data_IF_017493539920
#
_entry.id   IF_017493539920
#
_cell.length_a   1.000
_cell.length_b   1.000
_cell.length_c   1.000
_cell.angle_alpha   90.00
_cell.angle_beta   90.00
_cell.angle_gamma   90.00
#
_symmetry.space_group_name_H-M   'P 1'
#
loop_
_entity.id
_entity.type
_entity.pdbx_description
1 polymer ?
#
# COMPACT_ATOMS: atom_id res chain seq x y z
N UNK A 1 -20.55 -2.51 -10.77
CA UNK A 1 -19.24 -2.91 -10.35
C UNK A 1 -17.82 -1.42 -10.39
N UNK A 2 -17.79 -0.85 -11.06
CA UNK A 2 -16.79 0.47 -11.36
C UNK A 2 -17.25 1.60 -10.55
N UNK A 3 -18.65 1.26 -10.32
CA UNK A 3 -19.21 2.26 -9.16
C UNK A 3 -18.32 2.20 -7.70
N UNK A 4 -18.68 0.77 -7.28
CA UNK A 4 -18.33 0.48 -5.78
C UNK A 4 -16.72 0.62 -6.14
N UNK A 5 -16.02 0.11 -6.99
CA UNK A 5 -14.46 0.48 -6.91
C UNK A 5 -14.11 1.49 -7.10
N UNK A 6 -14.97 2.70 -7.66
CA UNK A 6 -14.52 4.28 -7.70
C UNK A 6 -14.85 4.89 -6.25
N UNK A 7 -15.63 4.36 -5.21
CA UNK A 7 -16.34 4.62 -4.01
C UNK A 7 -15.20 4.29 -2.77
N UNK A 8 -14.46 2.98 -3.24
CA UNK A 8 -13.30 2.24 -2.42
C UNK A 8 -12.06 3.33 -2.43
N UNK A 9 -11.72 3.19 -3.74
CA UNK A 9 -10.43 3.61 -3.91
C UNK A 9 -10.51 5.55 -3.71
N UNK A 10 -11.93 6.05 -3.61
CA UNK A 10 -11.65 7.63 -3.38
C UNK A 10 -11.63 7.73 -1.61
N UNK A 11 -12.13 6.47 -1.31
CA UNK A 11 -11.76 6.43 0.21
C UNK A 11 -10.21 5.96 1.31
N UNK A 12 -9.30 5.76 0.26
CA UNK A 12 -8.61 5.42 0.96
C UNK A 12 -7.88 7.12 1.14
N UNK A 13 -7.03 6.63 2.29
CA UNK A 13 -6.39 7.48 3.21
C UNK A 13 -4.74 7.77 2.46
N UNK A 14 -4.26 8.61 3.22
CA UNK A 14 -2.70 9.10 2.65
C UNK A 14 -1.98 8.20 3.38
N UNK A 15 -2.37 7.34 4.22
CA UNK A 15 -1.29 6.05 4.77
C UNK A 15 -1.74 5.23 3.56
N UNK A 16 -3.17 4.79 3.14
CA UNK A 16 -3.11 3.73 2.56
C UNK A 16 -2.37 4.34 0.93
N UNK A 17 -2.37 5.12 0.34
CA UNK A 17 -1.76 5.53 -0.50
C UNK A 17 -0.27 5.60 -0.65
N UNK A 18 -0.15 5.99 0.32
CA UNK A 18 1.92 5.97 1.23
C UNK A 18 2.28 4.28 0.60
N UNK A 19 1.08 3.44 1.33
CA UNK A 19 1.29 2.14 1.12
C UNK A 19 1.86 1.69 -0.72
N UNK A 20 0.92 1.82 -0.61
CA UNK A 20 0.52 1.81 -2.70
C UNK A 20 1.20 1.94 -3.43
N UNK A 21 1.78 3.32 -2.85
CA UNK A 21 3.10 4.24 -3.78
C UNK A 21 4.47 3.71 -3.40
N UNK A 22 4.85 3.13 -2.18
CA UNK A 22 5.98 1.97 -2.31
C UNK A 22 6.05 0.88 -3.23
N UNK A 23 4.72 0.08 -3.04
CA UNK A 23 4.51 -1.40 -3.97
C UNK A 23 4.72 -0.93 -5.17
N UNK A 24 4.00 0.00 -5.69
CA UNK A 24 4.14 0.78 -6.91
C UNK A 24 5.19 0.42 -7.47
N UNK A 25 6.01 1.72 -7.22
CA UNK A 25 7.23 2.28 -7.14
C UNK A 25 8.30 1.17 -7.38
N UNK A 26 8.25 0.31 -6.75
CA UNK A 26 8.93 -0.87 -6.99
C UNK A 26 8.79 -2.11 -7.23
N UNK A 27 7.80 -1.94 -8.03
CA UNK A 27 7.11 -2.82 -8.92
C UNK A 27 6.65 -4.64 -8.37
N UNK A 28 6.42 -4.38 -6.97
CA UNK A 28 6.44 -5.17 -5.88
C UNK A 28 4.60 -5.67 -6.00
N UNK A 29 3.96 -6.31 -7.66
CA UNK A 29 2.60 -6.61 -7.85
C UNK A 29 2.64 -8.28 -8.01
N UNK A 30 3.67 -8.71 -7.65
CA UNK A 30 3.33 -10.22 -7.60
C UNK A 30 3.89 -10.94 -6.61
N UNK A 31 3.49 -12.52 -6.01
CA UNK A 31 4.00 -13.20 -4.91
C UNK A 31 5.33 -13.33 -4.86
N UNK A 32 6.27 -13.48 -5.98
CA UNK A 32 7.71 -13.70 -6.12
C UNK A 32 8.18 -12.48 -5.57
N UNK A 33 7.99 -11.66 -5.37
CA UNK A 33 8.41 -9.79 -5.38
C UNK A 33 8.26 -9.54 -4.26
N UNK A 34 7.10 -10.35 -3.45
CA UNK A 34 6.51 -9.95 -2.04
C UNK A 34 7.49 -9.17 -0.88
N UNK A 35 7.61 -8.15 -0.53
CA UNK A 35 7.97 -7.25 0.37
C UNK A 35 7.49 -7.34 1.74
N UNK A 36 8.74 -7.96 2.68
CA UNK A 36 8.28 -8.31 3.76
C UNK A 36 8.01 -6.57 4.79
N UNK A 37 6.96 -7.07 6.00
CA UNK A 37 6.14 -6.40 6.29
C UNK A 37 7.03 -5.13 6.98
N UNK A 38 7.99 -5.72 7.35
CA UNK A 38 9.11 -4.33 8.69
C UNK A 38 9.73 -3.66 7.26
N UNK A 39 10.02 -3.80 6.33
CA UNK A 39 10.92 -3.57 5.02
C UNK A 39 9.83 -2.34 4.74
N UNK A 40 8.78 -2.69 3.95
CA UNK A 40 7.79 -1.98 3.46
C UNK A 40 7.44 -0.81 4.42
N UNK A 41 7.29 -1.15 6.13
CA UNK A 41 6.89 0.02 6.87
C UNK A 41 8.22 0.92 7.09
N UNK A 42 9.27 0.47 7.16
CA UNK A 42 10.29 1.30 6.97
C UNK A 42 10.73 2.24 5.61
N UNK A 43 10.66 1.75 4.51
CA UNK A 43 10.73 2.47 3.37
C UNK A 43 9.60 3.59 3.07
N UNK A 44 8.32 3.19 3.95
CA UNK A 44 7.47 4.63 3.92
C UNK A 44 7.48 5.59 4.68
N UNK A 45 8.13 5.30 6.07
CA UNK A 45 8.81 6.04 7.04
C UNK A 45 9.91 6.87 6.24
N UNK A 46 10.78 6.46 5.88
CA UNK A 46 12.23 6.99 4.69
C UNK A 46 11.70 7.76 3.94
N UNK A 47 10.74 7.44 3.28
CA UNK A 47 9.93 8.51 2.29
C UNK A 47 9.62 9.54 2.93
N UNK A 48 8.49 9.15 4.13
CA UNK A 48 8.10 10.36 4.36
C UNK A 48 8.68 11.49 5.18
N UNK A 49 9.75 11.18 5.84
CA UNK A 49 11.35 11.54 6.74
C UNK A 49 11.73 12.34 5.09
N UNK A 50 12.11 12.04 3.92
CA UNK A 50 12.55 13.24 2.81
C UNK A 50 11.40 14.09 2.41
N UNK A 51 9.84 13.63 2.43
CA UNK A 51 9.32 14.33 1.57
C UNK A 51 8.66 15.47 2.76
N UNK A 52 9.01 15.28 3.59
CA UNK A 52 7.33 15.92 4.87
C UNK A 52 8.32 16.17 5.96
N UNK A 53 9.58 15.67 5.67
CA UNK A 53 10.21 16.22 7.00
C UNK A 53 9.97 15.57 8.63
N UNK A 54 8.89 14.62 8.35
CA UNK A 54 8.71 13.55 9.54
C UNK A 54 8.20 12.53 9.28
N UNK A 55 8.94 11.14 10.35
CA UNK A 55 8.67 9.76 9.97
C UNK A 55 7.26 10.01 10.36
N UNK A 56 6.20 10.66 11.10
CA UNK A 56 5.19 9.73 11.72
C UNK A 56 4.17 8.99 10.70
N UNK A 57 4.73 7.95 11.10
CA UNK A 57 3.93 6.89 10.62
C UNK A 57 4.19 5.41 11.50
N UNK A 58 2.95 4.98 12.50
CA UNK A 58 3.09 4.55 13.58
C UNK A 58 3.09 3.09 13.11
N UNK A 59 3.54 2.19 13.98
CA UNK A 59 3.12 0.31 13.66
C UNK A 59 1.28 0.50 14.24
N UNK A 60 0.74 1.43 14.52
CA UNK A 60 -0.74 1.28 14.69
C UNK A 60 -1.06 1.75 13.12
N UNK A 61 -0.90 2.69 12.80
CA UNK A 61 -1.01 2.99 11.20
C UNK A 61 -0.86 2.38 10.27
N UNK A 62 0.60 1.93 10.18
CA UNK A 62 1.17 0.88 9.21
C UNK A 62 -0.16 -0.54 9.60
N UNK A 63 -0.76 -1.57 10.89
CA UNK A 63 -1.31 -2.13 10.78
C UNK A 63 -2.67 -1.95 9.99
N UNK A 64 -3.17 -0.92 10.84
CA UNK A 64 -4.62 -0.46 10.20
C UNK A 64 -4.85 -0.20 8.46
N UNK A 65 -4.14 0.46 8.11
CA UNK A 65 -3.78 0.59 6.62
C UNK A 65 -3.36 -1.03 6.05
N UNK A 66 -2.81 -1.94 6.36
CA UNK A 66 -2.51 -2.96 6.09
C UNK A 66 -3.71 -3.78 5.49
N UNK A 67 -4.17 -4.17 6.62
CA UNK A 67 -5.76 -4.48 7.18
C UNK A 67 -6.66 -4.42 6.11
N UNK A 68 -6.95 -2.35 5.97
CA UNK A 68 -7.72 -2.09 5.16
C UNK A 68 -7.80 -2.34 3.25
N UNK A 69 -6.42 -2.46 3.53
CA UNK A 69 -6.28 -2.96 2.35
C UNK A 69 -6.33 -3.93 1.71
N UNK A 70 -6.08 -4.89 2.37
CA UNK A 70 -6.29 -6.34 2.61
C UNK A 70 -7.78 -6.66 2.40
N UNK A 71 -8.34 -6.44 3.21
CA UNK A 71 -10.11 -6.51 2.98
C UNK A 71 -10.60 -5.71 1.79
N UNK A 72 -10.31 -5.13 1.44
CA UNK A 72 -10.89 -4.46 -0.15
C UNK A 72 -9.98 -4.74 -1.26
N UNK A 73 -8.63 -5.96 -1.37
CA UNK A 73 -8.02 -7.09 -2.30
C UNK A 73 -7.32 -6.09 -2.65
N UNK A 74 -6.43 -4.76 -2.03
CA UNK A 74 -5.64 -4.00 -3.07
C UNK A 74 -4.52 -4.72 -2.74
N UNK A 75 -3.63 -5.22 -1.75
CA UNK A 75 -3.10 -5.92 -1.51
C UNK A 75 -3.41 -7.58 -1.53
N UNK A 76 -2.54 -8.56 -0.99
CA UNK A 76 -1.95 -9.48 -0.57
C UNK A 76 -0.92 -10.09 0.29
N UNK A 77 -1.46 -10.86 1.84
CA UNK A 77 -0.57 -11.18 2.59
C UNK A 77 -0.12 -12.60 2.20
N UNK A 78 1.10 -12.58 2.27
CA UNK A 78 2.20 -14.04 2.00
C UNK A 78 1.93 -14.23 3.29
N UNK A 79 1.44 -14.65 3.48
CA UNK A 79 1.45 -15.87 4.99
C UNK A 79 2.18 -17.31 4.83
N UNK A 80 3.46 -17.21 6.36
CA UNK A 80 4.65 -18.26 5.74
C UNK A 80 5.98 -17.86 6.11
N UNK A 81 6.95 -18.72 6.44
CA UNK A 81 8.43 -18.35 7.13
C UNK A 81 8.08 -17.52 8.49
N UNK A 82 9.10 -16.77 8.91
CA UNK A 82 9.49 -15.95 10.19
C UNK A 82 9.10 -14.82 9.62
N UNK A 83 8.54 -14.64 8.70
CA UNK A 83 7.68 -13.08 8.60
C UNK A 83 7.16 -12.66 7.04
N UNK A 84 5.32 -12.29 7.32
CA UNK A 84 5.04 -12.12 6.72
C UNK A 84 4.93 -11.19 5.40
N UNK A 85 5.23 -11.37 3.86
CA UNK A 85 5.31 -10.61 3.04
C UNK A 85 4.07 -10.30 2.51
N UNK A 86 3.90 -8.77 1.60
CA UNK A 86 3.04 -8.10 1.05
C UNK A 86 3.46 -8.17 -0.16
N UNK A 87 2.04 -8.41 -1.14
CA UNK A 87 2.38 -7.85 -2.88
C UNK A 87 1.16 -7.07 -3.06
N UNK A 88 0.97 -6.05 -4.09
CA UNK A 88 -0.16 -5.21 -4.80
C UNK A 88 -0.76 -6.43 -5.50
N UNK A 89 -2.17 -6.70 -5.45
CA UNK A 89 -3.04 -6.92 -6.77
C UNK A 89 -3.04 -6.16 -7.69
N UNK A 90 -3.58 -6.73 -8.90
CA UNK A 90 -4.36 -6.01 -10.30
C UNK A 90 -5.10 -4.90 -9.86
N UNK A 91 -6.21 -4.98 -8.33
CA UNK A 91 -7.30 -3.87 -7.95
C UNK A 91 -6.45 -2.64 -7.23
N UNK A 92 -5.61 -3.20 -6.46
CA UNK A 92 -4.53 -2.25 -5.97
C UNK A 92 -3.72 -1.02 -6.93
N UNK A 93 -3.26 -2.16 -8.22
CA UNK A 93 -2.57 -1.56 -9.20
C UNK A 93 -3.07 -0.41 -9.94
N UNK A 94 -4.69 -0.84 -10.39
CA UNK A 94 -5.63 0.10 -10.71
C UNK A 94 -6.01 1.05 -9.84
N UNK A 95 -6.14 0.86 -8.98
CA UNK A 95 -6.48 1.75 -7.70
C UNK A 95 -5.60 3.20 -7.91
N UNK A 96 -4.29 2.81 -7.31
CA UNK A 96 -3.20 3.59 -7.22
C UNK A 96 -2.71 4.59 -8.54
N UNK A 97 -2.96 3.97 -9.84
CA UNK A 97 -3.56 4.19 -11.56
C UNK A 97 -4.31 5.41 -11.24
N UNK A 98 -5.50 5.38 -10.65
CA UNK A 98 -6.84 5.81 -10.86
C UNK A 98 -6.18 7.50 -9.73
N UNK A 99 -5.83 7.25 -8.77
CA UNK A 99 -5.19 8.13 -7.77
C UNK A 99 -4.31 8.84 -8.17
N UNK A 100 -3.46 8.56 -8.76
CA UNK A 100 -2.46 9.08 -9.53
C UNK A 100 -2.40 10.19 -10.85
N UNK A 101 -3.88 9.59 -11.33
CA UNK A 101 -4.49 10.08 -12.73
C UNK A 101 -5.28 11.78 -12.19
N UNK A 102 -5.81 11.61 -11.36
CA UNK A 102 -6.46 12.49 -10.83
C UNK A 102 -5.30 14.08 -9.99
N UNK A 103 -4.31 13.90 -10.47
CA UNK A 103 -3.03 14.89 -9.97
C UNK A 103 -2.63 16.05 -11.46
N UNK A 104 -3.52 15.44 -12.26
CA UNK A 104 -3.53 16.34 -13.48
C UNK A 104 -4.32 17.31 -13.87
#
# INVERSE_FOLDING_TARGET
MEDLFHSISKRLTFDDLSILSILYDYDIDSRFKAFKKRDLRNEVVKRRVKEQGSGDFTEANFRKSIYRLEAVRFIEIVYGEKEHKIYMTKYGLSAIRQSLKGVG
#
